data_IF_931157745617
#
_entry.id   IF_931157745617
#
_cell.length_a   1.000
_cell.length_b   1.000
_cell.length_c   1.000
_cell.angle_alpha   90.00
_cell.angle_beta   90.00
_cell.angle_gamma   90.00
#
_symmetry.space_group_name_H-M   'P 1'
#
loop_
_entity.id
_entity.type
_entity.pdbx_description
1 polymer ?
#
# COMPACT_ATOMS: atom_id res chain seq x y z
N UNK A 1 -1.59 -18.53 21.23
CA UNK A 1 -1.90 -17.45 20.30
C UNK A 1 -0.67 -16.26 20.49
N UNK A 2 -0.12 -16.03 21.74
CA UNK A 2 0.78 -14.34 21.55
C UNK A 2 2.02 -14.37 19.86
N UNK A 3 2.31 -15.35 20.01
CA UNK A 3 2.91 -15.39 18.63
C UNK A 3 2.67 -15.47 17.56
N UNK A 4 1.31 -15.58 17.06
CA UNK A 4 0.57 -15.63 16.15
C UNK A 4 0.13 -13.85 15.95
N UNK A 5 -0.51 -13.40 17.08
CA UNK A 5 -0.98 -12.03 16.78
C UNK A 5 0.74 -11.29 16.81
N UNK A 6 1.55 -11.51 17.48
CA UNK A 6 3.03 -10.95 17.09
C UNK A 6 3.63 -10.87 15.82
N UNK A 7 3.48 -12.24 15.45
CA UNK A 7 3.88 -12.17 13.53
C UNK A 7 2.46 -11.64 12.92
N UNK A 8 1.36 -11.65 13.24
CA UNK A 8 0.20 -10.59 12.72
C UNK A 8 0.72 -8.96 12.48
N UNK A 9 0.40 -8.38 13.84
CA UNK A 9 0.90 -7.30 13.98
C UNK A 9 2.04 -6.86 13.08
N UNK A 10 3.00 -6.70 13.85
CA UNK A 10 4.40 -7.17 12.80
C UNK A 10 4.69 -6.96 11.25
N UNK A 11 3.87 -7.98 10.30
CA UNK A 11 4.02 -8.19 9.25
C UNK A 11 2.63 -6.98 8.65
N UNK A 12 1.67 -6.67 9.57
CA UNK A 12 0.71 -5.58 9.35
C UNK A 12 1.35 -4.06 9.00
N UNK A 13 2.68 -4.00 10.35
CA UNK A 13 2.93 -2.80 10.05
C UNK A 13 4.06 -2.66 9.29
N UNK A 14 4.88 -3.63 9.22
CA UNK A 14 5.75 -3.61 8.05
C UNK A 14 5.33 -3.66 6.73
N UNK A 15 4.46 -4.40 6.36
CA UNK A 15 3.94 -4.46 4.88
C UNK A 15 2.75 -3.23 4.86
N UNK A 16 1.79 -2.86 5.96
CA UNK A 16 1.30 -1.32 5.59
C UNK A 16 2.24 0.17 5.34
N UNK A 17 3.41 -0.12 6.50
CA UNK A 17 3.90 1.05 7.11
C UNK A 17 4.80 1.45 5.52
N UNK A 18 5.19 0.47 4.74
CA UNK A 18 5.66 1.09 3.15
C UNK A 18 4.63 2.00 2.30
N UNK A 19 3.83 1.80 2.77
CA UNK A 19 2.33 2.76 1.68
C UNK A 19 2.56 4.19 2.32
N UNK A 20 2.96 4.80 3.09
CA UNK A 20 3.32 6.27 3.61
C UNK A 20 4.45 6.71 3.09
N UNK A 21 5.21 6.05 2.69
CA UNK A 21 6.64 6.31 1.46
C UNK A 21 6.21 7.20 0.26
N UNK A 22 5.43 6.20 -0.66
CA UNK A 22 4.74 6.97 -1.65
C UNK A 22 4.33 8.57 -1.15
N UNK A 23 3.83 8.93 -0.52
CA UNK A 23 3.16 9.97 -0.42
C UNK A 23 4.08 11.23 -0.31
N UNK A 24 5.47 10.98 0.00
CA UNK A 24 6.61 11.57 0.11
C UNK A 24 7.41 12.00 -1.16
N UNK A 25 7.01 11.22 -2.14
CA UNK A 25 7.96 10.41 -3.61
C UNK A 25 7.16 10.83 -4.60
N UNK A 26 5.86 10.79 -4.16
CA UNK A 26 5.14 11.46 -5.93
C UNK A 26 4.40 12.85 -5.48
N UNK A 27 5.43 13.41 -6.21
CA UNK A 27 4.95 15.07 -6.64
C UNK A 27 4.75 15.22 -7.35
N UNK A 28 3.46 16.25 -7.72
CA UNK A 28 3.16 16.74 -9.11
C UNK A 28 4.07 17.16 -10.22
N UNK A 29 5.04 18.38 -9.13
CA UNK A 29 5.81 19.19 -9.32
C UNK A 29 7.51 18.67 -9.60
N UNK A 30 7.65 17.36 -10.14
CA UNK A 30 9.24 17.25 -9.99
C UNK A 30 9.62 16.88 -11.53
N UNK A 31 11.02 16.80 -11.44
CA UNK A 31 11.47 17.00 -13.18
C UNK A 31 11.35 15.46 -13.02
N UNK A 32 11.56 15.44 -14.30
CA UNK A 32 11.26 13.70 -15.08
C UNK A 32 12.97 12.64 -14.64
N UNK A 33 13.55 13.27 -14.37
CA UNK A 33 14.73 12.77 -13.77
C UNK A 33 14.52 12.40 -12.42
N UNK A 34 14.25 12.88 -11.57
CA UNK A 34 13.87 12.72 -10.45
C UNK A 34 12.39 11.65 -9.88
N UNK A 35 11.31 11.89 -11.04
CA UNK A 35 10.62 10.97 -11.38
C UNK A 35 10.60 9.68 -11.54
N UNK A 36 11.20 9.28 -11.90
CA UNK A 36 11.83 8.22 -12.60
C UNK A 36 12.55 7.02 -11.37
N UNK A 37 13.48 7.91 -11.06
CA UNK A 37 14.38 7.38 -9.60
C UNK A 37 13.15 6.83 -8.63
N UNK A 38 12.39 8.28 -8.52
CA UNK A 38 11.22 7.72 -7.35
C UNK A 38 10.47 6.83 -7.71
N UNK A 39 10.17 6.39 -8.91
CA UNK A 39 9.38 5.36 -9.59
C UNK A 39 9.59 4.24 -9.57
N UNK A 40 10.78 3.99 -9.71
CA UNK A 40 11.82 2.77 -9.17
C UNK A 40 11.62 2.34 -7.94
N UNK A 41 12.24 3.40 -6.61
CA UNK A 41 11.96 3.00 -5.72
C UNK A 41 10.44 2.86 -4.93
N UNK A 42 9.63 3.45 -5.43
CA UNK A 42 8.29 3.06 -5.28
C UNK A 42 7.62 1.16 -5.89
N UNK A 43 8.24 1.20 -6.63
CA UNK A 43 8.17 -0.26 -7.54
C UNK A 43 8.58 -1.33 -6.41
N UNK A 44 10.09 -1.23 -5.84
CA UNK A 44 10.58 -2.13 -4.54
C UNK A 44 9.88 -1.70 -3.38
N UNK A 45 9.18 -0.67 -2.80
CA UNK A 45 8.39 -0.48 -1.96
C UNK A 45 7.27 -1.35 -2.23
N UNK A 46 6.36 -1.16 -3.10
CA UNK A 46 5.41 -2.10 -3.61
C UNK A 46 5.42 -3.52 -3.57
N UNK A 47 6.73 -3.87 -3.40
CA UNK A 47 6.93 -5.25 -2.73
C UNK A 47 6.82 -6.01 -1.32
N UNK A 48 6.50 -4.83 -0.44
CA UNK A 48 6.21 -5.36 0.98
C UNK A 48 5.05 -5.29 0.45
N UNK A 49 3.66 -4.87 0.66
CA UNK A 49 2.65 -5.49 0.64
C UNK A 49 2.15 -6.53 0.45
N UNK A 50 2.99 -6.98 -0.49
CA UNK A 50 2.94 -8.28 -1.29
C UNK A 50 3.38 -9.41 -0.56
N UNK A 51 4.85 -9.82 -0.28
CA UNK A 51 5.35 -10.51 0.30
C UNK A 51 4.75 -10.38 2.03
N UNK A 52 5.02 -9.11 2.37
CA UNK A 52 4.83 -9.16 3.94
C UNK A 52 3.66 -9.18 4.33
N UNK A 53 3.02 -8.55 3.39
CA UNK A 53 1.44 -8.04 3.38
C UNK A 53 0.41 -9.42 3.10
N UNK A 54 0.68 -10.57 2.54
CA UNK A 54 0.50 -11.76 2.12
C UNK A 54 0.27 -12.47 3.86
N UNK A 55 1.81 -12.26 4.13
CA UNK A 55 1.67 -13.08 6.06
C UNK A 55 0.73 -12.42 6.97
N UNK A 56 0.32 -11.13 6.68
CA UNK A 56 -0.44 -10.87 7.49
C UNK A 56 -1.87 -10.62 6.97
N UNK A 57 -1.94 -11.15 6.02
CA UNK A 57 -3.38 -11.49 5.65
C UNK A 57 -3.59 -13.27 5.94
N UNK A 58 -2.84 -13.86 6.00
CA UNK A 58 -3.09 -15.74 6.07
C UNK A 58 -3.22 -15.59 7.52
N UNK A 59 -1.70 -14.79 8.33
CA UNK A 59 -1.90 -14.66 9.87
C UNK A 59 -3.46 -13.85 10.49
N UNK A 60 -3.86 -13.10 9.59
CA UNK A 60 -5.58 -12.47 10.03
C UNK A 60 -6.47 -13.50 10.05
N UNK A 61 -6.47 -14.40 9.03
CA UNK A 61 -7.37 -15.27 8.43
C UNK A 61 -6.76 -16.56 9.68
N UNK A 62 -6.19 -16.86 10.11
CA UNK A 62 -5.74 -18.05 10.91
C UNK A 62 -6.49 -17.51 12.51
N UNK A 63 -6.06 -16.20 12.70
CA UNK A 63 -6.25 -15.47 14.14
C UNK A 63 -8.31 -15.70 14.19
N UNK A 64 -8.89 -15.17 12.98
CA UNK A 64 -10.24 -15.30 12.67
C UNK A 64 -10.70 -17.28 13.22
N UNK A 65 -9.99 -17.85 12.43
CA UNK A 65 -10.80 -19.40 12.68
C UNK A 65 -10.21 -20.21 14.08
N UNK A 66 -8.82 -19.58 14.76
CA UNK A 66 -8.41 -20.26 15.64
C UNK A 66 -8.62 -19.46 16.68
N UNK A 67 -9.07 -18.19 16.63
CA UNK A 67 -8.91 -17.16 17.98
C UNK A 67 -10.37 -17.69 18.80
N UNK A 68 -10.34 -17.30 20.21
CA UNK A 68 -11.54 -16.80 20.84
C UNK A 68 -11.51 -15.36 21.37
N UNK A 69 -11.88 -14.38 20.81
CA UNK A 69 -12.24 -12.90 21.30
C UNK A 69 -13.28 -12.41 21.70
N UNK A 70 -14.61 -13.34 21.95
CA UNK A 70 -15.62 -12.95 22.13
C UNK A 70 -15.97 -12.66 21.34
N UNK A 71 -17.53 -11.81 21.52
CA UNK A 71 -18.46 -11.98 20.71
C UNK A 71 -17.89 -10.28 20.03
N UNK A 72 -17.83 -9.20 20.58
CA UNK A 72 -17.19 -7.71 20.11
C UNK A 72 -15.90 -7.89 19.91
N UNK A 73 -14.28 -8.48 19.90
CA UNK A 73 -13.35 -8.71 19.74
C UNK A 73 -13.03 -9.48 18.49
N UNK A 74 -14.09 -10.52 17.74
CA UNK A 74 -14.62 -11.24 16.67
C UNK A 74 -15.00 -10.41 15.92
N UNK A 75 -15.64 -9.59 16.18
CA UNK A 75 -16.64 -8.82 14.67
C UNK A 75 -15.40 -8.08 14.85
N UNK A 76 -14.70 -7.42 15.35
CA UNK A 76 -13.24 -6.24 15.33
C UNK A 76 -12.33 -6.89 14.56
N UNK A 77 -11.70 -7.88 14.76
CA UNK A 77 -10.73 -9.10 14.16
C UNK A 77 -11.27 -9.15 12.73
N UNK A 78 -12.70 -9.39 12.33
CA UNK A 78 -13.28 -9.66 10.95
C UNK A 78 -13.26 -8.12 10.71
N UNK A 79 -13.59 -7.00 11.26
CA UNK A 79 -13.82 -5.30 10.39
C UNK A 79 -12.54 -5.21 9.73
N UNK A 80 -11.43 -5.45 10.80
CA UNK A 80 -9.97 -5.15 10.66
C UNK A 80 -9.68 -6.24 9.39
N UNK A 81 -9.84 -7.26 9.77
CA UNK A 81 -9.30 -8.17 8.39
C UNK A 81 -9.70 -7.72 6.80
N UNK A 82 -11.10 -7.18 6.67
CA UNK A 82 -11.59 -6.26 5.96
C UNK A 82 -11.50 -5.51 4.94
N UNK A 83 -11.09 -4.60 6.11
CA UNK A 83 -10.58 -3.52 5.72
C UNK A 83 -9.00 -3.55 5.09
N UNK A 84 -8.10 -4.73 5.82
CA UNK A 84 -7.18 -5.22 5.15
C UNK A 84 -7.08 -5.40 3.80
N UNK A 85 -8.14 -6.71 3.75
CA UNK A 85 -8.32 -6.90 2.09
C UNK A 85 -8.60 -6.11 0.98
N UNK A 86 -9.58 -5.03 1.87
CA UNK A 86 -9.79 -3.72 -0.06
C UNK A 86 -8.44 -3.03 0.25
N UNK A 87 -7.37 -2.50 1.34
CA UNK A 87 -6.40 -2.08 1.21
C UNK A 87 -5.32 -2.96 0.14
N UNK A 88 -5.15 -4.51 -0.03
CA UNK A 88 -4.72 -5.32 0.04
C UNK A 88 -4.83 -5.12 -1.79
N UNK A 89 -6.00 -5.09 -2.31
CA UNK A 89 -6.42 -5.01 -3.57
C UNK A 89 -6.70 -3.63 -4.11
N UNK A 90 -6.46 -2.74 -3.52
CA UNK A 90 -6.42 -1.69 -3.80
C UNK A 90 -4.89 -1.24 -4.27
N UNK A 91 -4.19 -1.74 -3.50
CA UNK A 91 -2.56 -1.44 -3.99
C UNK A 91 -1.85 -2.56 -4.78
N UNK A 92 -2.30 -3.50 -5.21
CA UNK A 92 -2.07 -5.04 -5.73
C UNK A 92 -2.81 -4.56 -6.88
N UNK A 93 -3.99 -4.74 -6.59
CA UNK A 93 -5.06 -4.73 -8.08
C UNK A 93 -5.42 -3.04 -8.71
N UNK A 94 -4.81 -2.34 -8.07
CA UNK A 94 -4.88 -0.72 -8.84
C UNK A 94 -3.43 0.00 -8.55
N UNK A 95 -2.81 0.13 -7.47
CA UNK A 95 -1.83 1.06 -7.62
C UNK A 95 -0.82 0.42 -8.33
N UNK A 96 -0.30 -0.97 -8.34
CA UNK A 96 0.95 -1.19 -8.83
C UNK A 96 0.74 -1.51 -10.39
N UNK A 97 -0.38 -2.03 -11.38
CA UNK A 97 -0.65 -1.50 -12.35
C UNK A 97 0.45 -0.26 -12.75
N UNK A 98 -0.43 0.90 -11.81
CA UNK A 98 -0.72 1.92 -12.35
C UNK A 98 1.34 2.57 -12.32
N UNK A 99 1.55 1.94 -11.49
CA UNK A 99 3.07 2.53 -11.26
C UNK A 99 4.29 1.68 -12.15
N UNK A 100 3.87 0.77 -12.60
CA UNK A 100 4.27 0.17 -13.85
C UNK A 100 4.17 0.70 -15.03
N UNK A 101 2.92 1.07 -15.09
CA UNK A 101 2.54 2.16 -16.74
C UNK A 101 3.32 3.38 -16.61
N UNK A 102 3.26 3.98 -15.40
CA UNK A 102 4.51 5.41 -15.54
C UNK A 102 5.73 5.03 -15.96
N UNK A 103 6.21 3.78 -15.03
CA UNK A 103 7.57 3.71 -15.39
C UNK A 103 8.04 3.28 -16.35
N UNK A 104 7.39 2.54 -17.40
CA UNK A 104 7.55 1.97 -18.49
C UNK A 104 7.92 3.41 -19.50
N UNK A 105 6.66 4.15 -19.40
CA UNK A 105 6.03 5.17 -20.36
C UNK A 105 7.61 6.07 -20.11
N UNK A 106 7.71 6.16 -18.97
CA UNK A 106 9.34 7.43 -18.37
C UNK A 106 10.49 6.57 -19.08
N UNK A 107 10.22 5.38 -18.75
CA UNK A 107 11.70 4.83 -19.02
C UNK A 107 11.79 4.64 -20.58
N UNK A 108 11.20 4.95 -21.32
CA UNK A 108 11.17 4.95 -23.16
C UNK A 108 12.33 5.89 -23.99
N UNK A 109 13.46 5.55 -24.68
CA UNK A 109 13.92 6.11 -25.47
C UNK A 109 13.73 8.00 -25.56
N UNK A 110 12.14 7.63 -26.22
CA UNK A 110 12.23 8.61 -27.03
C UNK A 110 11.49 10.19 -25.66
N UNK A 111 11.48 9.25 -24.61
CA UNK A 111 10.76 10.24 -23.58
C UNK A 111 12.00 10.69 -22.62
N UNK A 112 13.72 10.66 -23.07
CA UNK A 112 14.62 10.66 -21.98
C UNK A 112 14.97 12.64 -22.63
N UNK A 113 14.68 12.47 -23.53
CA UNK A 113 15.06 14.45 -23.19
C UNK A 113 13.88 14.98 -22.88
N UNK A 114 12.60 15.19 -22.77
CA UNK A 114 11.44 15.55 -22.12
C UNK A 114 11.74 15.84 -20.31
N UNK A 115 11.63 16.95 -20.41
CA UNK A 115 11.73 17.67 -18.75
C UNK A 115 10.80 17.33 -17.85
N UNK A 116 10.01 17.64 -18.26
CA UNK A 116 8.49 17.60 -17.66
C UNK A 116 7.41 16.70 -18.42
N UNK A 117 6.41 15.93 -17.47
CA UNK A 117 5.87 15.24 -17.81
C UNK A 117 4.22 15.80 -18.71
N UNK A 118 4.10 15.44 -20.04
CA UNK A 118 3.13 15.72 -20.67
C UNK A 118 2.08 15.68 -19.77
N UNK A 119 0.58 16.70 -20.40
CA UNK A 119 -0.57 16.30 -19.63
C UNK A 119 -1.09 15.64 -19.82
N UNK A 120 -1.09 14.41 -20.60
CA UNK A 120 -2.04 13.31 -20.23
C UNK A 120 -1.43 12.16 -19.20
N UNK A 121 0.48 12.16 -19.07
CA UNK A 121 1.23 11.25 -18.20
C UNK A 121 0.46 11.80 -16.70
N UNK A 122 0.70 13.57 -16.33
CA UNK A 122 0.47 14.06 -15.13
C UNK A 122 -0.64 13.47 -14.76
N UNK A 123 -1.80 13.51 -15.67
CA UNK A 123 -2.91 12.69 -15.25
C UNK A 123 -2.79 11.32 -14.38
N UNK A 124 -1.69 10.32 -14.99
CA UNK A 124 -1.68 9.38 -14.40
C UNK A 124 -0.60 9.56 -13.07
N UNK A 125 0.01 10.56 -13.32
CA UNK A 125 0.61 10.72 -11.77
C UNK A 125 -0.65 11.14 -10.66
N UNK A 126 -1.04 12.35 -11.09
CA UNK A 126 -1.95 12.77 -10.07
C UNK A 126 -3.03 11.85 -9.53
N UNK A 127 -3.55 10.86 -10.50
CA UNK A 127 -4.43 9.73 -9.77
C UNK A 127 -3.50 8.44 -9.16
N UNK A 128 -2.62 8.33 -9.28
CA UNK A 128 -1.62 7.67 -8.68
C UNK A 128 -1.46 8.33 -7.35
N UNK A 129 -0.54 9.79 -7.24
CA UNK A 129 -1.35 10.10 -5.86
C UNK A 129 -2.31 10.16 -4.99
N UNK A 130 -3.46 10.10 -5.78
CA UNK A 130 -4.79 10.31 -4.77
C UNK A 130 -5.20 8.90 -4.32
N UNK A 131 -4.81 7.60 -4.91
CA UNK A 131 -4.56 6.56 -4.76
C UNK A 131 -3.95 6.08 -3.54
N UNK A 132 -3.08 6.80 -3.71
CA UNK A 132 -1.63 6.30 -2.22
C UNK A 132 -2.25 7.18 -1.12
N UNK A 133 -2.86 8.49 -0.97
CA UNK A 133 -3.74 9.24 -0.14
C UNK A 133 -4.94 8.65 0.53
N UNK A 134 -5.81 8.02 -0.36
CA UNK A 134 -6.78 6.76 0.14
C UNK A 134 -5.97 5.86 0.70
N UNK A 135 -5.24 4.78 0.42
CA UNK A 135 -4.38 3.91 1.25
C UNK A 135 -4.06 4.40 2.70
N UNK A 136 -3.25 5.31 1.96
CA UNK A 136 -2.61 5.63 3.60
C UNK A 136 -4.03 6.39 4.71
N UNK A 137 -5.04 6.89 4.20
CA UNK A 137 -6.10 6.97 5.23
C UNK A 137 -6.66 5.88 5.43
N UNK A 138 -7.26 4.74 4.51
CA UNK A 138 -7.05 3.52 5.07
C UNK A 138 -6.70 2.83 6.26
N UNK A 139 -5.28 2.60 5.52
CA UNK A 139 -3.91 2.50 6.72
C UNK A 139 -4.42 2.59 8.18
N UNK A 140 -4.50 4.08 8.12
CA UNK A 140 -4.38 4.80 9.47
C UNK A 140 -5.62 4.26 10.29
N UNK A 141 -6.64 4.05 9.83
CA UNK A 141 -7.89 3.55 9.97
C UNK A 141 -7.54 1.95 10.56
N UNK A 142 -6.93 1.53 9.36
CA UNK A 142 -6.48 -0.40 10.22
C UNK A 142 -5.86 -0.03 11.23
N UNK A 143 -4.76 0.61 11.80
CA UNK A 143 -4.06 1.12 12.85
C UNK A 143 -4.90 1.05 13.95
N UNK A 144 -5.76 1.80 13.59
CA UNK A 144 -6.71 2.44 14.58
C UNK A 144 -6.80 1.37 15.32
N UNK A 145 -7.98 0.60 14.40
CA UNK A 145 -8.42 -0.37 15.03
C UNK A 145 -7.61 -1.64 15.61
N UNK A 146 -6.14 -1.75 14.92
CA UNK A 146 -5.31 -3.09 15.65
C UNK A 146 -4.64 -2.73 16.86
N UNK A 147 -4.58 -1.08 17.30
CA UNK A 147 -3.94 -0.29 18.83
C UNK A 147 -5.33 -0.41 19.62
N UNK A 148 -6.49 0.08 19.31
CA UNK A 148 -7.53 0.46 20.36
C UNK A 148 -8.45 -1.04 20.04
N UNK A 149 -8.05 -1.71 20.46
CA UNK A 149 -8.59 -2.95 20.62
C UNK A 149 -9.96 -2.94 21.66
N UNK A 150 -11.36 -3.54 21.82
CA UNK A 150 -12.52 -3.39 22.61
C UNK A 150 -11.88 -4.71 23.31
#
# INVERSE_FOLDING_TARGET
MGLLVFVHVMAAIVGIGSVYCPLLLVRSDQALADLRVSLVLMRTLNRFPVVVGSVALFSGVLLVIFGDYGSIGQVWLLGSLFLYIVIYIIVVGLIRPKVRRLLFWVSHDDNKEVVRLPPAQQQWLDRLAYWYYVVACLATLLFFFMIVKP
#
